data_IF_527349159722
#
_entry.id   IF_527349159722
#
_cell.length_a   1.000
_cell.length_b   1.000
_cell.length_c   1.000
_cell.angle_alpha   90.00
_cell.angle_beta   90.00
_cell.angle_gamma   90.00
#
_symmetry.space_group_name_H-M   'P 1'
#
loop_
_entity.id
_entity.type
_entity.pdbx_description
1 polymer ?
#
# COMPACT_ATOMS: atom_id res chain seq x y z
N UNK A 1 -7.12 -14.57 -4.35
CA UNK A 1 -8.27 -13.90 -4.11
C UNK A 1 -7.53 -11.91 -3.23
N UNK A 2 -8.03 -11.44 -3.02
CA UNK A 2 -7.71 -9.72 -2.58
C UNK A 2 -8.90 -9.87 -1.14
N UNK A 3 -7.96 -9.31 -0.48
CA UNK A 3 -8.45 -8.61 0.78
C UNK A 3 -8.07 -7.77 1.41
N UNK A 4 -8.86 -6.79 2.31
CA UNK A 4 -8.22 -5.37 2.86
C UNK A 4 -9.41 -5.22 3.65
N UNK A 5 -8.53 -5.17 4.65
CA UNK A 5 -8.96 -4.78 6.47
C UNK A 5 -8.36 -3.10 6.77
N UNK A 6 -9.23 -2.64 7.26
CA UNK A 6 -9.04 -1.44 7.63
C UNK A 6 -9.50 -0.93 9.45
N UNK A 7 -8.56 -1.21 9.90
CA UNK A 7 -8.82 -0.20 11.52
C UNK A 7 -9.27 1.24 11.94
N UNK A 8 -9.32 2.18 12.27
CA UNK A 8 -9.83 3.46 12.15
C UNK A 8 -10.57 3.61 14.06
N UNK A 9 -9.95 4.71 14.13
CA UNK A 9 -10.08 4.99 15.52
C UNK A 9 -10.46 6.77 15.63
N UNK A 10 -11.67 7.21 16.07
CA UNK A 10 -11.71 8.61 15.84
C UNK A 10 -11.48 9.34 17.49
N UNK A 11 -11.65 10.89 17.77
CA UNK A 11 -11.82 10.99 18.70
C UNK A 11 -11.56 12.57 18.83
N UNK A 12 -12.11 13.33 19.58
CA UNK A 12 -11.97 14.88 19.54
C UNK A 12 -11.26 15.29 18.46
N UNK A 13 -11.54 15.42 17.47
CA UNK A 13 -10.71 15.76 16.29
C UNK A 13 -9.17 15.47 15.94
N UNK A 14 -8.95 14.25 16.35
CA UNK A 14 -8.02 13.06 16.00
C UNK A 14 -8.84 12.33 14.86
N UNK A 15 -8.13 11.96 13.69
CA UNK A 15 -8.86 10.76 13.24
C UNK A 15 -7.33 9.69 12.89
N UNK A 16 -7.15 8.76 13.01
CA UNK A 16 -6.24 7.78 12.69
C UNK A 16 -6.52 6.30 12.38
N UNK A 17 -6.17 5.63 11.00
CA UNK A 17 -6.22 4.09 9.99
C UNK A 17 -5.35 3.77 10.20
N UNK A 18 -5.11 2.30 10.12
CA UNK A 18 -4.05 1.54 9.76
C UNK A 18 -4.96 1.09 8.78
N UNK A 19 -4.66 0.47 7.34
CA UNK A 19 -5.59 -0.21 6.41
C UNK A 19 -4.22 -1.45 5.85
N UNK A 20 -4.69 -2.55 5.87
CA UNK A 20 -3.75 -3.80 5.35
C UNK A 20 -4.70 -4.20 3.79
N UNK A 21 -3.67 -4.16 2.75
CA UNK A 21 -4.63 -4.89 1.70
C UNK A 21 -3.78 -6.08 1.39
N UNK A 22 -4.10 -7.16 1.55
CA UNK A 22 -3.87 -8.95 1.15
C UNK A 22 -4.05 -9.21 -0.43
N UNK A 23 -3.27 -9.45 -1.35
CA UNK A 23 -3.10 -10.17 -2.35
C UNK A 23 -2.55 -11.67 -2.34
N UNK A 24 -3.41 -12.57 -3.15
CA UNK A 24 -2.70 -13.47 -2.63
C UNK A 24 -2.13 -13.83 -4.15
N UNK A 25 -0.59 -14.81 -4.11
CA UNK A 25 0.32 -15.07 -5.42
C UNK A 25 -0.76 -15.31 -6.74
N UNK A 26 -0.67 -15.06 -8.07
CA UNK A 26 -1.75 -14.47 -9.10
C UNK A 26 -0.58 -14.85 -9.74
N UNK A 27 -1.22 -15.38 -11.50
CA UNK A 27 -0.87 -15.45 -12.71
C UNK A 27 -0.68 -14.26 -13.43
N UNK A 28 0.30 -13.86 -13.95
CA UNK A 28 -0.13 -12.95 -15.09
C UNK A 28 0.74 -13.16 -16.55
N UNK A 29 0.51 -12.49 -17.35
CA UNK A 29 0.82 -12.61 -19.28
C UNK A 29 1.68 -11.51 -19.36
N UNK A 30 3.10 -11.64 -19.48
CA UNK A 30 3.55 -10.62 -19.42
C UNK A 30 4.39 -10.63 -21.13
N UNK A 31 3.57 -9.52 -21.69
CA UNK A 31 4.21 -9.56 -23.33
C UNK A 31 5.67 -9.00 -23.61
N UNK A 32 6.36 -9.65 -23.54
CA UNK A 32 8.08 -8.90 -23.96
C UNK A 32 8.26 -9.01 -25.43
N UNK A 33 9.05 -9.81 -25.65
CA UNK A 33 9.57 -10.15 -27.38
C UNK A 33 8.60 -11.50 -27.53
N UNK A 34 8.58 -12.24 -26.78
CA UNK A 34 7.45 -13.49 -26.76
C UNK A 34 6.32 -13.21 -25.44
N UNK A 35 5.28 -13.99 -25.56
CA UNK A 35 4.11 -14.24 -24.60
C UNK A 35 4.82 -15.22 -23.60
N UNK A 36 5.61 -14.37 -22.09
CA UNK A 36 5.82 -15.59 -21.22
C UNK A 36 4.61 -14.93 -19.84
N UNK A 37 4.66 -16.59 -19.44
CA UNK A 37 3.64 -16.48 -18.00
C UNK A 37 4.72 -15.79 -16.96
N UNK A 38 4.12 -15.34 -16.02
CA UNK A 38 5.15 -14.73 -15.16
C UNK A 38 3.87 -15.10 -13.87
N UNK A 39 4.81 -15.09 -12.95
CA UNK A 39 3.77 -15.75 -11.52
C UNK A 39 4.14 -15.13 -10.93
N UNK A 40 2.96 -13.65 -10.02
CA UNK A 40 3.23 -12.94 -8.80
C UNK A 40 3.50 -13.54 -7.75
N UNK A 41 4.20 -13.24 -6.27
CA UNK A 41 4.01 -13.85 -5.24
C UNK A 41 2.70 -13.03 -4.41
N UNK A 42 2.45 -14.05 -3.23
CA UNK A 42 1.32 -13.00 -2.43
C UNK A 42 2.07 -12.00 -1.97
N UNK A 43 1.48 -10.59 -1.49
CA UNK A 43 1.51 -9.43 -0.52
C UNK A 43 0.89 -8.99 -0.16
N UNK A 44 1.21 -8.05 0.95
CA UNK A 44 0.28 -7.59 2.29
C UNK A 44 0.99 -5.97 2.53
N UNK A 45 0.36 -5.17 1.67
CA UNK A 45 0.40 -3.82 1.81
C UNK A 45 -0.02 -3.19 3.15
N UNK A 46 0.61 -2.60 3.67
CA UNK A 46 0.46 -1.73 5.05
C UNK A 46 0.48 -0.38 4.79
N UNK A 47 -0.84 0.57 4.98
CA UNK A 47 -0.53 1.87 4.85
C UNK A 47 -1.10 2.52 6.53
N UNK A 48 -0.64 3.68 6.81
CA UNK A 48 -1.14 4.79 8.02
C UNK A 48 -1.22 5.70 7.44
N UNK A 49 -2.53 6.27 8.41
CA UNK A 49 -2.73 7.71 8.47
C UNK A 49 -3.32 8.37 9.53
N UNK A 50 -2.92 9.67 9.70
CA UNK A 50 -3.36 9.98 10.82
C UNK A 50 -4.05 11.99 10.35
N UNK A 51 -5.02 12.35 11.06
CA UNK A 51 -5.05 13.79 10.90
C UNK A 51 -5.94 14.30 12.58
N UNK A 52 -5.56 15.62 12.55
CA UNK A 52 -6.14 16.58 13.45
C UNK A 52 -6.85 17.87 13.10
N UNK A 53 -7.75 17.83 13.60
CA UNK A 53 -8.01 19.02 13.21
C UNK A 53 -8.04 20.13 14.37
N UNK A 54 -7.45 20.79 13.64
CA UNK A 54 -6.37 22.50 14.67
C UNK A 54 -7.45 23.21 15.31
N UNK A 55 -8.64 23.48 14.06
CA UNK A 55 -10.04 24.40 14.68
C UNK A 55 -10.60 24.32 13.47
N UNK A 56 -12.03 24.94 13.77
CA UNK A 56 -13.00 24.96 12.44
C UNK A 56 -12.60 25.25 11.15
N UNK A 57 -11.97 26.04 10.82
CA UNK A 57 -11.31 25.77 9.45
C UNK A 57 -10.00 25.47 9.20
N UNK A 58 -9.21 24.82 10.09
CA UNK A 58 -7.53 24.17 9.53
C UNK A 58 -7.54 22.76 10.13
N UNK A 59 -7.13 21.75 9.29
CA UNK A 59 -6.97 20.56 9.33
C UNK A 59 -5.13 20.06 9.01
N UNK A 60 -4.73 19.54 9.66
CA UNK A 60 -3.46 18.24 9.22
C UNK A 60 -3.87 17.02 8.98
N UNK A 61 -2.77 16.16 7.72
CA UNK A 61 -3.20 15.08 7.19
C UNK A 61 -1.59 14.28 7.57
N UNK A 62 -0.98 13.65 8.14
CA UNK A 62 0.34 12.61 8.06
C UNK A 62 -0.21 11.37 7.25
N UNK A 63 0.40 10.91 6.14
CA UNK A 63 -0.11 9.67 5.01
C UNK A 63 1.06 8.98 4.89
N UNK A 64 1.63 7.66 5.59
CA UNK A 64 2.76 6.90 5.11
C UNK A 64 1.77 5.54 4.57
N UNK A 65 2.38 5.79 2.80
CA UNK A 65 2.13 4.52 1.94
C UNK A 65 3.51 3.42 2.10
N UNK A 66 2.71 2.09 2.48
CA UNK A 66 3.74 1.07 2.13
C UNK A 66 4.46 1.05 3.36
N UNK A 67 4.25 1.14 4.39
CA UNK A 67 4.30 1.62 6.12
C UNK A 67 6.01 0.49 5.96
N UNK A 68 5.58 -1.03 5.67
CA UNK A 68 6.45 -2.03 5.54
C UNK A 68 7.47 -2.39 4.16
N UNK A 69 7.18 -1.53 3.41
CA UNK A 69 8.04 -1.76 2.29
C UNK A 69 8.04 -2.81 1.92
N UNK A 70 6.90 -3.60 1.43
CA UNK A 70 6.54 -4.59 0.48
C UNK A 70 6.84 -4.81 -0.58
N UNK A 71 7.84 -5.40 -1.14
CA UNK A 71 7.81 -5.34 -2.35
C UNK A 71 7.39 -6.31 -2.97
N UNK A 72 7.18 -6.34 -4.70
CA UNK A 72 6.11 -6.84 -5.59
C UNK A 72 7.44 -7.81 -6.18
N UNK A 73 7.19 -9.54 -5.76
CA UNK A 73 7.67 -10.06 -6.34
C UNK A 73 7.60 -10.76 -7.70
N UNK A 74 7.87 -11.29 -8.53
CA UNK A 74 7.42 -11.87 -9.70
C UNK A 74 8.34 -13.03 -9.70
N UNK A 75 8.34 -14.58 -10.25
CA UNK A 75 8.92 -15.40 -10.33
C UNK A 75 8.40 -16.88 -11.53
N UNK A 76 9.13 -17.17 -12.21
CA UNK A 76 9.09 -18.54 -13.18
C UNK A 76 8.40 -19.64 -13.30
N UNK A 77 9.29 -20.49 -13.26
CA UNK A 77 8.48 -21.89 -13.34
C UNK A 77 8.80 -22.16 -12.02
N UNK A 78 9.64 -21.49 -10.70
CA UNK A 78 9.69 -21.78 -9.12
C UNK A 78 10.00 -20.49 -8.94
N UNK A 79 9.55 -21.09 -7.62
CA UNK A 79 9.91 -19.35 -6.35
C UNK A 79 11.50 -19.48 -6.39
N UNK A 80 12.57 -20.28 -6.67
CA UNK A 80 13.73 -19.96 -7.08
C UNK A 80 14.40 -19.53 -7.93
N UNK A 81 13.53 -19.22 -9.32
CA UNK A 81 13.47 -18.62 -10.43
C UNK A 81 12.85 -17.06 -10.57
N UNK A 82 13.39 -16.77 -9.61
CA UNK A 82 12.95 -15.16 -9.48
C UNK A 82 12.85 -14.22 -10.77
N UNK A 83 11.86 -13.72 -10.98
CA UNK A 83 11.76 -12.77 -12.01
C UNK A 83 12.46 -11.66 -11.57
N UNK A 84 11.69 -10.42 -10.80
CA UNK A 84 11.82 -9.73 -10.38
C UNK A 84 11.33 -8.84 -8.92
N UNK A 85 12.11 -8.47 -8.13
CA UNK A 85 11.62 -7.57 -6.89
C UNK A 85 11.83 -6.31 -6.94
N UNK A 86 10.74 -5.52 -7.20
CA UNK A 86 10.25 -4.54 -7.12
C UNK A 86 9.77 -3.44 -5.99
N UNK A 87 10.83 -2.87 -5.15
CA UNK A 87 10.56 -2.24 -4.01
C UNK A 87 9.78 -0.46 -4.69
N UNK A 88 8.82 -0.37 -4.19
CA UNK A 88 8.50 1.23 -4.26
C UNK A 88 8.98 2.31 -3.27
N UNK A 89 9.13 1.63 -2.29
CA UNK A 89 9.95 2.52 -1.14
C UNK A 89 8.32 2.76 -0.31
N UNK A 90 8.54 3.28 0.93
CA UNK A 90 8.10 3.37 1.74
C UNK A 90 7.74 5.29 1.60
N UNK A 91 7.13 5.38 1.58
CA UNK A 91 6.37 6.89 0.90
C UNK A 91 5.78 8.20 2.44
N UNK A 92 6.35 9.07 2.36
CA UNK A 92 5.65 9.74 3.66
C UNK A 92 4.90 11.06 3.06
N UNK A 93 3.58 11.45 3.56
CA UNK A 93 2.94 12.46 2.72
C UNK A 93 2.26 14.02 4.11
N UNK A 94 2.22 15.12 3.97
CA UNK A 94 1.98 15.62 4.80
C UNK A 94 1.34 16.71 4.25
N UNK A 95 0.20 17.04 4.93
CA UNK A 95 -0.77 17.88 4.08
C UNK A 95 -1.66 18.85 4.71
N UNK A 96 -2.24 20.13 4.37
CA UNK A 96 -2.89 21.01 5.32
C UNK A 96 -4.67 21.44 4.70
N UNK A 97 -5.41 21.02 5.19
CA UNK A 97 -6.23 21.71 4.55
C UNK A 97 -7.11 22.78 5.37
N UNK A 98 -7.57 23.87 4.24
CA UNK A 98 -8.15 25.51 5.04
C UNK A 98 -9.45 25.44 4.49
N UNK A 99 -10.35 25.82 5.61
CA UNK A 99 -11.75 25.95 5.07
C UNK A 99 -12.57 27.57 5.23
N UNK A 100 -13.15 28.17 4.27
CA UNK A 100 -13.93 29.80 4.62
C UNK A 100 -15.51 29.20 5.24
#
# INVERSE_FOLDING_TARGET
>A
NVATMTLFWEYEGFETRVSGRYRDAFVSRQVAVNDQTVNFDSELVVDYQASYEINDNISVLFQINNLTDEPTKSYFTSPEQTGTIQFFGTQYFLGMTYSL
#
